data_IF_578346923566
#
_entry.id   IF_578346923566
#
_cell.length_a   1.000
_cell.length_b   1.000
_cell.length_c   1.000
_cell.angle_alpha   90.00
_cell.angle_beta   90.00
_cell.angle_gamma   90.00
#
_symmetry.space_group_name_H-M   'P 1'
#
loop_
_entity.id
_entity.type
_entity.pdbx_description
1 polymer ?
#
# COMPACT_ATOMS: atom_id res chain seq x y z
N UNK A 1 -23.92 42.11 -31.06
CA UNK A 1 -24.93 43.62 -31.26
C UNK A 1 -25.38 44.11 -32.50
N UNK A 2 -26.67 44.15 -32.48
CA UNK A 2 -27.11 44.67 -33.70
C UNK A 2 -27.13 46.38 -34.29
N UNK A 3 -26.88 46.49 -35.10
CA UNK A 3 -26.61 48.22 -35.57
C UNK A 3 -27.91 48.87 -36.52
N UNK A 4 -28.89 49.30 -35.96
CA UNK A 4 -29.89 49.87 -36.73
C UNK A 4 -29.87 51.45 -37.14
N UNK A 5 -29.50 51.19 -38.98
CA UNK A 5 -29.41 52.40 -39.37
C UNK A 5 -30.85 52.75 -40.54
N UNK A 6 -31.36 54.11 -40.14
CA UNK A 6 -32.66 54.13 -40.53
C UNK A 6 -32.57 55.86 -41.19
N UNK A 7 -32.80 56.02 -42.28
CA UNK A 7 -33.14 57.67 -43.08
C UNK A 7 -34.23 58.60 -42.68
N UNK A 8 -35.67 57.38 -41.89
CA UNK A 8 -37.10 58.16 -41.76
C UNK A 8 -37.54 57.71 -43.17
N UNK A 9 -37.49 56.57 -43.86
CA UNK A 9 -38.00 56.20 -44.86
C UNK A 9 -37.57 54.14 -45.07
N UNK A 10 -36.38 54.14 -45.09
CA UNK A 10 -36.19 53.11 -45.22
C UNK A 10 -34.97 52.69 -43.79
N UNK A 11 -34.95 51.34 -43.39
CA UNK A 11 -34.38 50.94 -42.21
C UNK A 11 -33.48 49.68 -42.70
N UNK A 12 -32.27 49.89 -42.38
CA UNK A 12 -31.41 48.46 -42.52
C UNK A 12 -31.14 47.98 -41.19
N UNK A 13 -30.88 46.75 -40.62
CA UNK A 13 -30.25 46.18 -39.22
C UNK A 13 -29.07 45.80 -40.04
N UNK A 14 -28.10 45.74 -39.70
CA UNK A 14 -26.97 44.70 -39.55
C UNK A 14 -26.09 44.36 -38.52
N UNK A 15 -26.31 42.96 -38.08
CA UNK A 15 -25.97 41.42 -36.95
C UNK A 15 -24.44 41.39 -37.29
N UNK A 16 -23.67 41.82 -35.97
CA UNK A 16 -22.38 41.40 -35.77
C UNK A 16 -22.64 40.17 -34.76
N UNK A 17 -22.50 38.68 -35.29
CA UNK A 17 -22.28 37.88 -33.81
C UNK A 17 -20.81 37.51 -34.38
N UNK A 18 -20.49 38.05 -32.81
CA UNK A 18 -19.01 37.15 -32.49
C UNK A 18 -19.23 35.96 -32.01
N UNK A 19 -18.71 34.87 -32.76
CA UNK A 19 -18.28 33.23 -32.31
C UNK A 19 -16.98 33.54 -31.34
N UNK A 20 -17.20 33.05 -30.18
CA UNK A 20 -16.25 32.81 -29.21
C UNK A 20 -15.88 31.46 -29.56
N UNK A 21 -14.65 31.37 -29.98
CA UNK A 21 -14.29 29.90 -30.09
C UNK A 21 -14.06 28.96 -28.50
N UNK A 22 -14.46 27.56 -28.35
CA UNK A 22 -14.05 26.70 -27.49
C UNK A 22 -12.76 27.06 -27.01
N UNK A 23 -12.28 27.20 -25.54
CA UNK A 23 -11.45 26.52 -25.02
C UNK A 23 -10.90 25.29 -24.74
N UNK A 24 -9.92 24.31 -25.09
CA UNK A 24 -9.94 23.29 -24.54
C UNK A 24 -9.31 23.39 -22.88
N UNK A 25 -9.93 22.60 -21.72
CA UNK A 25 -9.54 22.52 -20.38
C UNK A 25 -7.70 22.51 -20.35
N UNK A 26 -7.73 22.86 -19.08
CA UNK A 26 -6.38 22.59 -18.27
C UNK A 26 -6.67 21.93 -17.14
N UNK A 27 -5.46 21.03 -17.07
CA UNK A 27 -5.42 19.44 -15.90
C UNK A 27 -4.52 19.35 -15.29
N UNK A 28 -4.29 19.43 -13.82
CA UNK A 28 -3.13 18.47 -12.84
C UNK A 28 -3.37 17.20 -12.48
N UNK A 29 -2.96 16.64 -11.65
CA UNK A 29 -3.21 15.14 -10.93
C UNK A 29 -2.06 15.13 -10.08
N UNK A 30 -2.37 15.11 -9.04
CA UNK A 30 -1.83 14.90 -7.49
C UNK A 30 -1.44 13.08 -7.10
N UNK A 31 -0.61 12.57 -6.42
CA UNK A 31 -0.84 11.27 -5.43
C UNK A 31 -0.69 11.73 -4.51
N UNK A 32 -1.93 10.75 -3.43
CA UNK A 32 -1.29 11.04 -2.24
C UNK A 32 -0.21 10.74 -1.88
N UNK A 33 0.33 9.50 -2.09
CA UNK A 33 1.64 8.91 -2.08
C UNK A 33 2.74 9.07 -2.48
N UNK A 34 3.38 9.64 -2.55
CA UNK A 34 4.60 9.62 -3.39
C UNK A 34 5.60 7.84 -2.79
N UNK A 35 5.33 7.34 -1.99
CA UNK A 35 6.24 6.22 -2.20
C UNK A 35 5.39 4.90 -1.52
N UNK A 36 3.93 4.60 -1.97
CA UNK A 36 3.24 3.45 -1.49
C UNK A 36 4.05 2.08 -1.40
N UNK A 37 3.12 1.25 -0.27
CA UNK A 37 3.74 -0.26 -0.39
C UNK A 37 3.14 -1.43 -0.89
N UNK A 38 3.48 -1.81 -1.40
CA UNK A 38 2.34 -3.18 -1.55
C UNK A 38 1.02 -3.21 -1.18
N UNK A 39 -0.17 -3.52 -1.90
CA UNK A 39 -1.46 -4.13 -0.85
C UNK A 39 -2.00 -2.54 -0.09
N UNK A 40 -1.32 -1.69 -1.05
CA UNK A 40 -2.10 -0.11 -0.17
C UNK A 40 -3.17 0.34 -1.32
N UNK A 41 -4.11 0.94 -1.37
CA UNK A 41 -5.15 1.37 -2.01
C UNK A 41 -4.53 3.21 -2.09
N UNK A 42 -4.03 3.56 -3.42
CA UNK A 42 -3.28 4.75 -3.61
C UNK A 42 -4.48 5.67 -4.22
N UNK A 43 -4.20 6.82 -4.20
CA UNK A 43 -5.69 8.01 -4.49
C UNK A 43 -5.21 8.92 -5.66
N UNK A 44 -5.26 9.07 -6.92
CA UNK A 44 -5.12 9.99 -7.67
C UNK A 44 -6.04 11.39 -7.38
N UNK A 45 -5.72 12.16 -6.99
CA UNK A 45 -6.73 14.37 -7.45
C UNK A 45 -6.16 14.82 -8.80
N UNK A 46 -7.33 15.10 -9.37
CA UNK A 46 -7.29 16.18 -10.59
C UNK A 46 -7.73 17.23 -10.01
N UNK A 47 -7.33 18.53 -10.49
CA UNK A 47 -7.41 19.79 -10.36
C UNK A 47 -7.43 20.08 -11.90
N UNK A 48 -9.00 20.55 -12.51
CA UNK A 48 -8.74 20.81 -13.52
C UNK A 48 -9.98 22.37 -13.57
N UNK A 49 -9.78 23.13 -14.86
CA UNK A 49 -10.04 24.30 -14.87
C UNK A 49 -10.17 24.75 -16.46
N UNK A 50 -11.54 25.35 -16.63
CA UNK A 50 -12.06 25.59 -18.32
C UNK A 50 -12.35 27.35 -17.82
N UNK A 51 -11.88 27.35 -18.99
CA UNK A 51 -11.92 28.86 -19.21
C UNK A 51 -13.66 29.55 -19.71
N UNK A 52 -14.37 28.91 -20.35
CA UNK A 52 -15.58 29.21 -20.82
C UNK A 52 -16.77 28.64 -20.06
N UNK A 53 -16.27 28.08 -18.97
CA UNK A 53 -17.44 27.86 -17.62
C UNK A 53 -17.63 26.24 -17.73
N UNK A 54 -17.10 25.64 -18.90
CA UNK A 54 -18.21 24.07 -19.23
C UNK A 54 -17.87 23.24 -18.05
N UNK A 55 -18.62 22.44 -17.73
CA UNK A 55 -18.69 21.40 -17.17
C UNK A 55 -17.63 20.23 -17.34
N UNK A 56 -16.54 19.92 -16.62
CA UNK A 56 -15.64 18.72 -16.67
C UNK A 56 -16.14 17.53 -16.82
N UNK A 57 -15.75 16.57 -17.29
CA UNK A 57 -15.30 15.28 -17.08
C UNK A 57 -13.88 14.73 -17.06
N UNK A 58 -13.35 13.92 -16.47
CA UNK A 58 -12.09 13.22 -16.01
C UNK A 58 -11.63 12.07 -16.69
N UNK A 59 -10.81 11.54 -17.17
CA UNK A 59 -9.96 10.51 -17.18
C UNK A 59 -8.82 9.77 -16.96
N UNK A 60 -8.99 8.86 -16.05
CA UNK A 60 -7.92 8.32 -14.86
C UNK A 60 -6.87 7.04 -15.90
N UNK A 61 -5.80 7.01 -16.34
CA UNK A 61 -4.92 5.92 -16.99
C UNK A 61 -3.77 5.86 -15.93
N UNK A 62 -4.38 4.50 -15.18
CA UNK A 62 -3.00 4.06 -14.39
C UNK A 62 -2.47 2.86 -15.25
N UNK A 63 -1.26 3.40 -14.96
CA UNK A 63 0.29 2.29 -15.19
C UNK A 63 0.83 1.62 -14.25
N UNK A 64 1.40 0.54 -14.33
CA UNK A 64 2.62 -0.04 -13.57
C UNK A 64 3.37 -0.56 -14.92
N UNK A 65 4.30 -0.05 -14.92
CA UNK A 65 6.05 -0.16 -15.41
C UNK A 65 5.54 0.89 -17.33
N UNK A 66 4.58 1.32 -17.22
CA UNK A 66 4.20 1.55 -18.27
C UNK A 66 3.02 0.81 -19.44
N UNK A 67 2.79 -0.12 -17.99
CA UNK A 67 1.90 -1.10 -18.82
C UNK A 67 0.50 -0.22 -18.20
N UNK A 68 -0.70 -0.20 -19.03
CA UNK A 68 -1.64 0.14 -18.37
C UNK A 68 -2.92 -1.51 -17.76
N UNK A 69 -3.11 -0.39 -16.72
CA UNK A 69 -4.03 -1.71 -15.76
C UNK A 69 -5.42 -1.07 -15.16
N UNK A 70 -5.89 -0.27 -15.22
CA UNK A 70 -6.65 0.43 -15.39
C UNK A 70 -7.52 1.93 -16.25
N UNK A 71 -8.20 2.24 -16.55
CA UNK A 71 -8.75 3.59 -17.16
C UNK A 71 -10.40 3.62 -16.42
N UNK A 72 -10.56 4.70 -16.09
CA UNK A 72 -11.59 5.14 -15.22
C UNK A 72 -11.84 6.67 -15.83
N UNK A 73 -13.26 6.64 -16.56
CA UNK A 73 -14.09 8.05 -16.75
C UNK A 73 -14.93 8.71 -15.88
N UNK A 74 -15.05 9.60 -15.79
CA UNK A 74 -16.67 10.62 -15.17
C UNK A 74 -16.01 11.53 -14.41
N UNK A 75 -17.59 12.29 -14.35
CA UNK A 75 -17.09 13.64 -13.32
C UNK A 75 -16.28 13.87 -12.17
N UNK A 76 -16.16 12.91 -11.72
CA UNK A 76 -15.02 12.72 -10.40
C UNK A 76 -13.57 13.26 -10.33
N UNK A 77 -13.44 14.14 -9.51
CA UNK A 77 -12.42 14.74 -9.70
C UNK A 77 -10.84 13.70 -8.96
N UNK A 78 -11.43 12.45 -8.54
CA UNK A 78 -10.57 11.76 -7.82
C UNK A 78 -10.44 10.03 -8.52
N UNK A 79 -9.76 9.05 -8.28
CA UNK A 79 -9.77 7.93 -8.68
C UNK A 79 -8.71 7.18 -7.81
N UNK A 80 -9.13 5.59 -7.60
CA UNK A 80 -8.22 4.80 -6.55
C UNK A 80 -7.84 3.80 -7.47
N UNK A 81 -6.36 3.19 -6.88
CA UNK A 81 -5.77 1.96 -7.32
C UNK A 81 -5.03 1.26 -6.44
N UNK A 82 -5.81 0.18 -6.67
CA UNK A 82 -5.49 -0.83 -5.37
C UNK A 82 -4.24 -1.80 -5.66
N UNK A 83 -3.30 -1.63 -4.90
CA UNK A 83 -1.94 -2.46 -5.40
C UNK A 83 -1.93 -3.79 -4.58
N UNK A 84 -2.96 -4.33 -3.89
CA UNK A 84 -3.36 -5.61 -3.60
C UNK A 84 -3.83 -6.61 -4.52
N UNK A 85 -4.30 -5.99 -5.69
CA UNK A 85 -4.45 -6.57 -6.82
C UNK A 85 -3.73 -7.20 -7.51
N UNK A 86 -3.69 -8.83 -7.25
CA UNK A 86 -2.41 -9.17 -8.41
C UNK A 86 -1.78 -8.30 -9.30
N UNK A 87 -0.68 -8.29 -9.97
CA UNK A 87 -0.51 -7.35 -11.21
C UNK A 87 -0.30 -5.91 -11.14
N UNK A 88 -1.13 -5.25 -10.16
CA UNK A 88 -1.63 -4.22 -9.33
C UNK A 88 0.06 -3.39 -9.35
N UNK A 89 1.22 -4.46 -9.24
CA UNK A 89 2.68 -3.72 -9.11
C UNK A 89 3.20 -4.34 -7.41
N UNK A 90 4.59 -4.61 -7.26
CA UNK A 90 5.14 -5.64 -6.15
C UNK A 90 6.28 -3.58 -6.29
N UNK A 91 6.73 -4.40 -5.34
CA UNK A 91 8.08 -3.21 -4.49
C UNK A 91 9.16 -2.95 -5.82
N UNK A 92 9.51 -1.77 -6.08
CA UNK A 92 10.36 -1.45 -7.17
C UNK A 92 9.58 -0.84 -8.23
N UNK A 93 8.75 -1.59 -8.76
CA UNK A 93 7.52 -1.14 -9.42
C UNK A 93 7.08 0.52 -9.66
N UNK A 94 7.01 1.04 -11.15
CA UNK A 94 6.72 2.44 -11.06
C UNK A 94 5.18 2.36 -11.88
N UNK A 95 5.03 3.14 -10.61
CA UNK A 95 2.72 3.60 -10.73
C UNK A 95 3.32 5.23 -11.41
N UNK A 96 2.29 5.36 -12.22
CA UNK A 96 2.30 6.36 -12.76
C UNK A 96 0.79 6.43 -12.94
N UNK A 97 -0.11 7.51 -12.89
CA UNK A 97 -1.15 8.04 -13.46
C UNK A 97 -1.22 9.34 -14.27
N UNK A 98 -2.05 8.78 -15.36
CA UNK A 98 -1.92 9.78 -16.73
C UNK A 98 -3.78 10.45 -16.33
N UNK A 99 -3.67 11.53 -16.86
CA UNK A 99 -5.52 12.32 -16.40
C UNK A 99 -5.46 13.21 -17.60
N UNK A 100 -6.55 12.79 -18.37
CA UNK A 100 -7.51 14.10 -19.42
C UNK A 100 -8.60 15.04 -18.68
N UNK A 101 -8.67 15.92 -18.91
CA UNK A 101 -9.94 16.63 -18.66
C UNK A 101 -10.70 17.04 -19.52
N UNK A 102 -12.34 16.96 -20.18
CA UNK A 102 -12.43 17.24 -21.58
C UNK A 102 -14.38 17.67 -20.67
N UNK A 103 -14.46 18.85 -21.37
CA UNK A 103 -15.71 20.49 -21.47
C UNK A 103 -17.02 19.53 -22.29
N UNK A 104 -16.88 18.27 -22.91
CA UNK A 104 -17.29 17.75 -23.69
C UNK A 104 -17.38 18.10 -25.24
N UNK A 105 -16.15 18.55 -25.57
CA UNK A 105 -16.07 19.25 -26.96
C UNK A 105 -14.74 19.01 -27.35
N UNK A 106 -13.53 19.66 -26.27
CA UNK A 106 -12.51 19.29 -26.46
C UNK A 106 -11.93 19.13 -25.36
N UNK A 107 -10.69 18.73 -25.25
CA UNK A 107 -9.95 17.69 -24.24
C UNK A 107 -8.37 18.17 -24.03
N UNK A 108 -8.05 18.16 -22.79
CA UNK A 108 -6.87 18.80 -21.99
C UNK A 108 -5.95 17.68 -22.78
N UNK A 109 -4.48 18.59 -22.84
CA UNK A 109 -3.49 17.63 -22.62
C UNK A 109 -3.27 17.02 -21.42
N UNK A 110 -2.32 15.71 -21.48
CA UNK A 110 -2.28 14.81 -20.19
C UNK A 110 -1.48 15.47 -19.11
N UNK A 111 -1.71 15.34 -18.18
CA UNK A 111 -0.99 15.86 -16.46
C UNK A 111 -0.86 14.06 -16.01
N UNK A 112 0.74 14.03 -15.98
CA UNK A 112 1.02 12.91 -15.17
C UNK A 112 1.39 13.09 -13.36
N UNK A 113 1.19 11.87 -12.73
CA UNK A 113 2.36 12.29 -11.68
C UNK A 113 2.58 10.40 -11.42
N UNK A 114 3.48 10.44 -10.48
CA UNK A 114 3.89 8.82 -10.28
C UNK A 114 5.00 8.68 -9.01
N UNK A 115 4.63 7.46 -8.82
CA UNK A 115 5.41 7.28 -7.74
C UNK A 115 6.29 6.12 -8.08
N UNK A 116 7.25 5.24 -6.95
CA UNK A 116 7.93 3.90 -7.27
C UNK A 116 7.47 3.13 -5.86
N UNK A 117 7.03 2.22 -6.06
CA UNK A 117 6.59 0.94 -4.65
C UNK A 117 7.50 1.00 -4.14
N UNK A 118 7.25 1.04 -2.95
CA UNK A 118 8.53 0.71 -1.70
C UNK A 118 7.99 -0.76 -1.49
N UNK A 119 9.23 -1.43 -0.30
CA UNK A 119 8.91 -2.88 -0.09
C UNK A 119 8.57 -2.26 1.56
N UNK A 120 7.68 -3.40 1.77
CA UNK A 120 6.61 -3.60 2.32
C UNK A 120 7.00 -5.07 3.67
N UNK A 121 6.98 -3.93 5.01
CA UNK A 121 7.74 -5.13 5.96
C UNK A 121 7.18 -6.63 6.22
N UNK A 122 7.41 -7.49 6.41
CA UNK A 122 7.14 -9.14 6.30
C UNK A 122 6.06 -8.71 8.24
N UNK A 123 5.30 -9.67 8.17
CA UNK A 123 4.29 -10.06 9.38
C UNK A 123 4.64 -11.55 9.99
N UNK A 124 4.84 -11.54 10.87
CA UNK A 124 5.16 -12.88 11.80
C UNK A 124 3.99 -13.27 12.97
N UNK A 125 3.80 -14.20 13.30
CA UNK A 125 3.22 -14.91 14.68
C UNK A 125 4.05 -16.20 14.96
N UNK A 126 4.19 -16.64 15.93
CA UNK A 126 4.70 -17.63 16.58
C UNK A 126 3.78 -18.30 17.81
N UNK A 127 3.86 -20.26 17.61
CA UNK A 127 2.93 -20.43 18.65
C UNK A 127 3.83 -21.76 19.39
N UNK A 128 3.73 -22.05 20.72
CA UNK A 128 4.47 -23.01 20.95
C UNK A 128 3.61 -24.46 20.83
N UNK A 129 4.25 -25.46 20.89
CA UNK A 129 3.85 -26.67 21.06
C UNK A 129 2.81 -26.96 22.39
N UNK A 130 3.44 -26.05 23.29
CA UNK A 130 2.49 -26.31 24.68
C UNK A 130 2.84 -25.08 25.70
N UNK A 131 2.08 -24.69 26.17
CA UNK A 131 2.09 -23.65 27.34
C UNK A 131 2.39 -24.23 28.84
N UNK A 132 1.74 -25.31 29.11
CA UNK A 132 2.26 -26.19 30.34
C UNK A 132 3.24 -27.18 30.01
N UNK A 133 4.21 -26.84 30.22
CA UNK A 133 5.54 -27.64 29.68
C UNK A 133 5.75 -28.27 31.59
N UNK A 134 6.69 -29.70 31.40
CA UNK A 134 7.61 -29.78 32.32
C UNK A 134 9.08 -29.33 32.30
N UNK A 135 9.78 -29.72 33.48
CA UNK A 135 10.95 -29.55 33.29
C UNK A 135 11.40 -30.62 32.51
N UNK A 136 11.46 -31.21 31.70
CA UNK A 136 11.72 -32.44 31.09
C UNK A 136 11.40 -32.26 29.13
N UNK A 137 10.40 -31.34 29.15
CA UNK A 137 9.74 -30.64 27.81
C UNK A 137 10.62 -30.26 27.00
N UNK A 138 10.57 -30.43 26.08
CA UNK A 138 11.40 -29.58 24.94
C UNK A 138 10.53 -28.80 24.40
N UNK A 139 10.50 -27.66 24.15
CA UNK A 139 9.30 -26.30 23.72
C UNK A 139 10.06 -26.39 22.73
N UNK A 140 9.10 -26.39 21.46
CA UNK A 140 9.33 -26.21 19.98
C UNK A 140 8.45 -24.88 19.83
N UNK A 141 8.99 -23.80 19.21
CA UNK A 141 7.91 -22.42 18.64
C UNK A 141 8.25 -22.66 17.12
N UNK A 142 6.97 -22.42 16.65
CA UNK A 142 6.43 -22.69 15.14
C UNK A 142 6.23 -21.32 15.05
N UNK A 143 7.17 -20.40 13.85
CA UNK A 143 7.02 -19.35 13.31
C UNK A 143 6.08 -19.69 12.25
N UNK A 144 4.99 -18.58 11.80
CA UNK A 144 4.25 -18.00 10.86
C UNK A 144 4.55 -16.75 9.88
N UNK A 145 5.83 -16.51 9.31
CA UNK A 145 6.04 -15.35 8.50
C UNK A 145 4.63 -15.63 7.31
N UNK A 146 4.53 -13.98 6.83
CA UNK A 146 4.30 -13.55 5.59
C UNK A 146 4.99 -12.31 4.76
N UNK A 147 5.34 -12.35 4.15
CA UNK A 147 5.58 -11.39 2.94
C UNK A 147 4.82 -10.52 1.53
N UNK A 148 4.49 -9.61 1.79
CA UNK A 148 3.54 -8.90 0.51
C UNK A 148 4.20 -8.98 -0.54
N UNK A 149 5.62 -8.79 -0.21
CA UNK A 149 6.40 -8.49 -1.48
C UNK A 149 7.38 -9.78 -2.20
N UNK A 150 6.45 -11.20 -1.87
CA UNK A 150 7.40 -12.10 -1.84
C UNK A 150 8.91 -12.72 -1.59
N UNK A 151 9.42 -11.84 -0.72
CA UNK A 151 10.40 -11.98 -0.42
C UNK A 151 10.96 -12.42 0.45
N UNK A 152 12.11 -14.05 0.70
CA UNK A 152 12.43 -15.04 1.07
C UNK A 152 12.18 -14.82 2.83
N UNK A 153 11.90 -15.10 3.64
CA UNK A 153 12.09 -14.47 4.76
C UNK A 153 13.10 -15.39 6.02
N UNK A 154 14.15 -14.74 6.59
CA UNK A 154 14.79 -15.35 7.83
C UNK A 154 14.27 -14.43 9.11
N UNK A 155 13.69 -15.80 10.08
CA UNK A 155 13.53 -15.38 11.51
C UNK A 155 14.39 -15.75 12.25
N UNK A 156 14.33 -15.08 13.76
CA UNK A 156 15.21 -14.66 14.47
C UNK A 156 14.60 -14.94 15.72
N UNK A 157 14.79 -16.03 16.24
CA UNK A 157 13.94 -16.65 17.61
C UNK A 157 14.75 -16.63 18.61
N UNK A 158 14.52 -15.49 19.68
CA UNK A 158 14.71 -14.76 21.08
C UNK A 158 14.13 -15.75 22.33
N UNK A 159 14.97 -16.93 22.89
CA UNK A 159 14.51 -17.72 23.93
C UNK A 159 14.77 -16.96 25.69
N UNK A 160 13.85 -16.46 25.80
CA UNK A 160 13.76 -16.12 27.57
C UNK A 160 13.27 -17.19 28.27
N UNK A 161 14.31 -17.08 29.49
CA UNK A 161 13.65 -17.40 31.16
C UNK A 161 13.69 -16.49 32.07
N UNK A 162 12.68 -16.23 32.37
CA UNK A 162 12.01 -15.21 33.42
C UNK A 162 12.48 -13.88 32.72
N UNK A 163 12.38 -13.49 31.32
CA UNK A 163 13.06 -12.28 31.04
C UNK A 163 13.83 -12.18 30.48
N UNK A 164 14.80 -12.95 30.74
CA UNK A 164 16.62 -12.60 30.97
C UNK A 164 16.59 -13.87 29.31
N UNK A 165 17.37 -12.89 28.60
CA UNK A 165 17.52 -13.76 26.92
C UNK A 165 19.12 -14.87 27.40
N UNK A 166 18.75 -16.26 27.09
CA UNK A 166 18.67 -17.44 26.91
C UNK A 166 19.86 -17.78 25.78
N UNK A 167 19.41 -17.68 24.31
CA UNK A 167 19.38 -18.13 23.52
C UNK A 167 19.19 -16.89 22.48
N UNK A 168 19.65 -16.27 20.95
CA UNK A 168 19.22 -15.96 19.68
C UNK A 168 19.61 -16.62 18.85
N UNK A 169 18.73 -17.28 17.96
CA UNK A 169 19.04 -18.00 16.82
C UNK A 169 18.30 -17.54 15.57
N UNK A 170 19.47 -16.92 14.81
CA UNK A 170 18.84 -16.71 13.25
C UNK A 170 18.46 -17.92 12.16
N UNK A 171 17.50 -17.56 11.50
CA UNK A 171 17.53 -19.35 10.78
C UNK A 171 16.28 -19.15 9.47
N UNK A 172 16.54 -19.49 8.40
CA UNK A 172 15.30 -19.89 7.50
C UNK A 172 14.21 -20.68 8.00
N UNK A 173 14.59 -21.37 9.11
CA UNK A 173 13.77 -22.58 9.28
C UNK A 173 12.28 -21.72 10.20
N UNK A 174 11.14 -22.63 9.88
CA UNK A 174 10.11 -21.69 10.62
C UNK A 174 9.78 -22.59 11.95
N UNK A 175 10.89 -23.28 12.61
CA UNK A 175 10.63 -23.69 14.41
C UNK A 175 12.53 -23.94 14.43
N UNK A 176 12.21 -23.52 15.73
CA UNK A 176 13.19 -23.68 16.56
C UNK A 176 12.80 -23.96 18.06
N UNK A 177 14.06 -25.38 18.42
CA UNK A 177 13.44 -25.35 19.83
C UNK A 177 14.22 -25.48 21.19
N UNK A 178 13.78 -25.20 22.64
CA UNK A 178 14.20 -24.53 23.70
C UNK A 178 14.21 -25.97 24.27
N UNK A 179 15.19 -27.34 25.03
CA UNK A 179 15.12 -28.50 25.64
C UNK A 179 15.41 -28.05 27.04
N UNK A 180 14.31 -28.25 28.28
CA UNK A 180 14.14 -27.78 29.12
C UNK A 180 14.90 -28.39 30.11
N UNK A 181 15.42 -30.11 29.32
CA UNK A 181 16.02 -31.19 30.37
C UNK A 181 17.45 -30.31 30.69
N UNK A 182 17.76 -29.64 29.80
CA UNK A 182 19.42 -29.21 30.14
C UNK A 182 19.08 -28.22 31.26
N UNK A 183 20.56 -28.39 32.11
CA UNK A 183 20.68 -27.73 33.13
C UNK A 183 21.03 -26.43 33.01
N UNK A 184 19.94 -25.47 33.98
CA UNK A 184 19.83 -23.99 34.01
C UNK A 184 18.90 -23.79 32.70
N UNK A 185 18.45 -24.79 32.38
CA UNK A 185 17.21 -24.07 31.27
C UNK A 185 15.51 -24.01 31.73
N UNK A 186 15.13 -24.07 33.08
CA UNK A 186 13.84 -23.94 33.64
C UNK A 186 14.16 -24.77 34.98
N UNK A 187 13.23 -24.45 36.11
CA UNK A 187 12.57 -25.36 37.35
C UNK A 187 11.23 -24.46 36.94
N UNK A 188 10.77 -25.49 38.01
CA UNK A 188 9.10 -25.38 37.88
C UNK A 188 8.58 -23.83 38.57
N UNK A 189 7.31 -23.31 37.76
CA UNK A 189 7.27 -22.31 38.32
C UNK A 189 8.07 -21.20 36.91
N UNK A 190 8.98 -21.10 36.58
CA UNK A 190 9.50 -20.45 35.48
C UNK A 190 8.74 -19.71 34.11
N UNK A 191 8.93 -19.10 33.42
CA UNK A 191 8.16 -18.91 32.62
C UNK A 191 9.51 -18.42 31.50
N UNK A 192 8.76 -19.08 30.67
CA UNK A 192 9.96 -19.63 28.96
C UNK A 192 9.06 -18.50 28.10
N UNK A 193 9.41 -17.86 27.52
CA UNK A 193 9.11 -17.04 26.47
C UNK A 193 9.66 -16.95 25.13
N UNK A 194 9.64 -17.40 24.46
CA UNK A 194 9.79 -16.75 23.00
C UNK A 194 9.49 -15.85 22.18
N UNK A 195 10.54 -14.95 21.74
CA UNK A 195 10.08 -13.71 20.70
C UNK A 195 10.68 -13.60 19.25
N UNK A 196 10.14 -13.82 18.20
CA UNK A 196 10.70 -13.95 16.92
C UNK A 196 10.17 -12.69 16.14
N UNK A 197 11.09 -12.56 15.44
CA UNK A 197 11.02 -11.50 14.26
C UNK A 197 11.80 -11.73 13.05
N UNK A 198 10.65 -11.77 11.99
CA UNK A 198 10.97 -11.91 10.61
C UNK A 198 11.68 -10.88 10.19
N UNK A 199 12.43 -11.48 8.82
CA UNK A 199 13.30 -9.98 7.79
C UNK A 199 13.01 -10.32 6.60
N UNK A 200 12.85 -9.97 5.50
CA UNK A 200 12.73 -9.89 4.40
C UNK A 200 14.30 -9.55 3.69
N UNK A 201 15.23 -9.39 4.49
CA UNK A 201 16.48 -8.95 4.06
C UNK A 201 16.91 -7.21 4.46
N UNK A 202 15.87 -6.60 4.06
CA UNK A 202 16.02 -5.36 3.92
C UNK A 202 15.00 -4.72 5.09
N UNK A 203 13.65 -5.13 5.49
CA UNK A 203 12.54 -4.32 6.84
C UNK A 203 12.63 -5.84 7.53
N UNK A 204 12.17 -5.62 8.60
CA UNK A 204 11.79 -6.66 10.03
C UNK A 204 10.58 -6.39 10.00
N UNK A 205 9.76 -7.78 10.77
CA UNK A 205 8.67 -7.32 11.17
C UNK A 205 8.57 -6.82 12.72
N UNK A 206 7.60 -6.55 12.99
CA UNK A 206 7.46 -6.19 14.54
C UNK A 206 7.23 -7.38 15.18
N UNK A 207 7.98 -7.28 16.54
CA UNK A 207 8.22 -8.68 16.90
C UNK A 207 6.52 -9.75 17.29
N UNK A 208 6.64 -11.22 17.03
CA UNK A 208 5.90 -11.81 17.88
C UNK A 208 6.01 -12.56 18.73
N UNK A 209 5.59 -12.71 20.05
CA UNK A 209 6.11 -13.70 21.23
C UNK A 209 5.06 -14.84 21.65
N UNK A 210 5.68 -16.01 22.08
CA UNK A 210 4.32 -16.91 23.02
C UNK A 210 5.33 -17.22 24.57
N UNK A 211 4.80 -17.73 25.33
CA UNK A 211 5.05 -17.58 26.61
C UNK A 211 4.14 -19.17 27.21
N UNK A 212 5.10 -20.08 28.00
CA UNK A 212 4.84 -21.09 28.93
C UNK A 212 5.14 -20.82 30.13
N UNK A 213 4.16 -21.61 30.98
CA UNK A 213 5.30 -21.81 32.75
C UNK A 213 5.41 -23.04 32.56
N UNK A 214 6.66 -23.21 33.20
CA UNK A 214 6.72 -24.24 33.73
C UNK A 214 5.77 -25.13 35.05
N UNK A 215 5.33 -26.24 35.15
CA UNK A 215 4.46 -27.31 35.48
C UNK A 215 5.12 -28.53 36.23
N UNK A 216 5.04 -28.17 37.36
CA UNK A 216 5.67 -29.40 38.45
C UNK A 216 5.36 -31.10 37.21
N UNK A 217 6.49 -31.77 37.19
CA UNK A 217 5.75 -33.00 36.39
C UNK A 217 4.98 -33.87 37.31
N UNK A 218 4.35 -34.44 37.13
CA UNK A 218 3.29 -35.87 37.61
C UNK A 218 3.90 -36.35 38.70
N UNK A 219 4.58 -36.22 39.47
CA UNK A 219 5.14 -37.38 40.34
C UNK A 219 4.56 -38.87 40.14
#
# INVERSE_FOLDING_TARGET
MTVTASDGQLSSTASASVVVADSAPTVSVTLEMNAPATNLVVTATAVGADADGDVLTYSFTWKINGLVRKTASGPNTSDSFDLGVAGNGDHGDTLVVEVTASDGTLVSGAASASATIVNSAPTVGVSLNTTKPTTRTVLVATAAGQDLDRDPLTFTYTWRLNGVVRRTTTTSATTDSYDLSVKGNGSNEDVITVSVIASDGTLASGPASASATVTPGKS
#
